data_IF_903040794443
#
_entry.id   IF_903040794443
#
_cell.length_a   1.000
_cell.length_b   1.000
_cell.length_c   1.000
_cell.angle_alpha   90.00
_cell.angle_beta   90.00
_cell.angle_gamma   90.00
#
_symmetry.space_group_name_H-M   'P 1'
#
loop_
_entity.id
_entity.type
_entity.pdbx_description
1 polymer ?
#
# COMPACT_ATOMS: atom_id res chain seq x y z
N UNK A 1 -4.59 -5.70 -12.43
CA UNK A 1 -5.40 -5.07 -11.26
C UNK A 1 -4.77 -4.40 -10.29
N UNK A 2 -4.88 -4.25 -8.54
CA UNK A 2 -3.61 -3.71 -8.02
C UNK A 2 -3.21 -5.33 -7.16
N UNK A 3 -1.46 -5.79 -7.71
CA UNK A 3 -1.17 -6.77 -7.35
C UNK A 3 -0.74 -6.31 -5.70
N UNK A 4 -0.74 -5.66 -5.04
CA UNK A 4 -0.69 -5.10 -3.80
C UNK A 4 -1.96 -4.81 -2.82
N UNK A 5 -2.19 -5.20 -1.36
CA UNK A 5 -3.41 -4.95 -0.69
C UNK A 5 -2.95 -4.08 0.59
N UNK A 6 -1.50 -3.70 0.84
CA UNK A 6 -1.39 -3.27 1.63
C UNK A 6 0.26 -2.60 1.81
N UNK A 7 0.11 -1.08 2.05
CA UNK A 7 1.23 -0.15 1.90
C UNK A 7 1.80 0.80 3.44
N UNK A 8 2.63 0.96 3.80
CA UNK A 8 2.91 1.85 4.76
C UNK A 8 4.11 2.28 4.55
N UNK A 9 4.50 3.43 4.58
CA UNK A 9 5.73 4.33 4.51
C UNK A 9 5.92 5.19 5.80
N UNK A 10 6.63 4.86 6.75
CA UNK A 10 6.78 5.68 7.52
C UNK A 10 7.56 6.87 7.38
N UNK A 11 6.94 8.00 8.53
CA UNK A 11 7.12 9.49 8.31
C UNK A 11 7.61 9.67 9.88
N UNK A 12 8.41 11.17 9.84
CA UNK A 12 9.18 11.76 10.74
C UNK A 12 8.15 13.00 11.16
N UNK A 13 7.81 12.73 12.45
CA UNK A 13 7.17 13.62 13.29
C UNK A 13 7.31 15.11 12.88
N UNK A 14 6.60 16.21 12.80
CA UNK A 14 7.33 17.54 12.61
C UNK A 14 7.55 17.61 11.41
N UNK A 15 8.42 16.71 11.22
CA UNK A 15 9.13 17.27 9.48
C UNK A 15 8.49 16.52 8.31
N UNK A 16 7.72 15.72 8.77
CA UNK A 16 7.13 15.35 7.50
C UNK A 16 7.66 14.18 5.98
N UNK A 17 9.01 14.31 6.49
CA UNK A 17 9.89 13.08 5.38
C UNK A 17 9.47 11.81 6.06
N UNK A 18 9.69 11.23 4.78
CA UNK A 18 9.80 9.48 5.48
C UNK A 18 10.99 9.84 6.10
N UNK A 19 11.12 8.19 6.60
CA UNK A 19 12.26 7.20 7.22
C UNK A 19 13.39 6.58 6.26
N UNK A 20 13.48 6.89 5.00
CA UNK A 20 14.11 5.90 4.24
C UNK A 20 13.93 4.76 3.73
N UNK A 21 12.63 3.81 4.55
CA UNK A 21 12.04 2.79 4.24
C UNK A 21 10.62 2.70 4.26
N UNK A 22 10.03 1.25 3.36
CA UNK A 22 8.29 1.22 3.72
C UNK A 22 8.12 -0.49 3.35
N UNK A 23 7.17 -0.29 3.84
CA UNK A 23 6.94 -1.89 3.81
C UNK A 23 5.02 -2.09 2.59
N UNK A 24 5.30 -3.29 1.71
CA UNK A 24 4.77 -3.60 1.13
C UNK A 24 4.06 -4.67 1.00
N UNK A 25 2.61 -5.65 1.30
CA UNK A 25 2.38 -6.67 0.72
C UNK A 25 1.37 -6.69 -0.70
N UNK A 26 2.14 -7.59 -1.08
CA UNK A 26 1.93 -7.75 -2.35
C UNK A 26 0.50 -8.92 -2.18
N UNK A 27 -0.53 -8.97 -2.96
CA UNK A 27 -1.72 -9.54 -3.23
C UNK A 27 -1.17 -11.22 -3.40
N UNK A 28 -0.31 -11.25 -4.29
CA UNK A 28 0.35 -12.72 -4.57
C UNK A 28 1.81 -12.80 -4.39
N UNK A 29 2.28 -13.90 -3.63
CA UNK A 29 3.86 -14.41 -3.60
C UNK A 29 4.19 -14.19 -4.98
N UNK A 30 3.84 -14.55 -5.69
CA UNK A 30 4.27 -14.35 -7.49
C UNK A 30 4.67 -13.37 -7.82
N UNK A 31 3.63 -12.18 -7.52
CA UNK A 31 4.15 -11.02 -7.79
C UNK A 31 5.13 -10.21 -6.38
N UNK A 32 5.34 -10.82 -5.75
CA UNK A 32 6.10 -10.34 -4.49
C UNK A 32 7.85 -10.78 -4.93
N UNK A 33 7.82 -11.89 -5.09
CA UNK A 33 9.14 -12.42 -5.87
C UNK A 33 9.34 -11.95 -7.66
N UNK A 34 8.70 -11.21 -8.15
CA UNK A 34 9.01 -10.81 -9.46
C UNK A 34 9.10 -9.60 -9.42
N UNK A 35 8.30 -8.56 -7.93
CA UNK A 35 8.73 -7.23 -8.01
C UNK A 35 10.25 -7.55 -7.40
N UNK A 36 10.71 -7.93 -6.21
CA UNK A 36 12.29 -8.14 -5.98
C UNK A 36 13.08 -8.77 -7.17
N UNK A 37 12.81 -9.48 -8.03
CA UNK A 37 14.01 -9.71 -9.08
C UNK A 37 14.25 -8.47 -10.24
N UNK A 38 12.78 -7.83 -9.89
CA UNK A 38 13.07 -6.84 -11.11
C UNK A 38 13.31 -5.69 -10.65
N UNK A 39 13.57 -5.66 -9.24
CA UNK A 39 13.50 -4.29 -8.63
C UNK A 39 15.18 -3.72 -8.99
N UNK A 40 15.81 -3.14 -10.17
CA UNK A 40 16.84 -2.50 -10.21
C UNK A 40 16.94 -0.89 -9.57
N UNK A 41 17.73 -1.00 -8.60
CA UNK A 41 17.77 0.50 -7.57
C UNK A 41 18.21 1.21 -8.34
N UNK A 42 17.54 1.80 -9.61
CA UNK A 42 17.27 2.79 -10.73
C UNK A 42 17.10 4.32 -9.55
N UNK A 43 18.14 4.93 -9.50
CA UNK A 43 17.86 6.71 -9.04
C UNK A 43 16.99 7.34 -9.87
N UNK A 44 16.49 8.40 -10.15
CA UNK A 44 15.63 9.27 -9.86
C UNK A 44 16.77 10.50 -10.10
N UNK A 45 17.17 10.76 -11.66
CA UNK A 45 18.21 11.84 -11.69
C UNK A 45 18.43 12.90 -11.12
N UNK A 46 17.84 13.36 -10.03
CA UNK A 46 17.42 14.95 -9.54
C UNK A 46 18.33 15.07 -7.99
N UNK A 47 18.42 13.53 -6.86
CA UNK A 47 18.85 13.62 -5.93
C UNK A 47 20.37 13.44 -5.88
N UNK A 48 21.00 14.90 -5.38
CA UNK A 48 22.37 15.31 -5.09
C UNK A 48 22.87 14.59 -3.72
N UNK A 49 22.41 13.35 -2.99
CA UNK A 49 22.68 13.12 -2.07
C UNK A 49 22.69 11.23 -2.05
N UNK A 50 24.04 11.12 -1.68
CA UNK A 50 24.74 9.40 -1.12
C UNK A 50 24.59 8.45 -2.24
N UNK A 51 25.46 7.45 -2.20
CA UNK A 51 25.18 5.90 -2.67
C UNK A 51 23.79 5.36 -1.99
N UNK A 52 23.58 5.58 -1.71
CA UNK A 52 22.27 5.11 -0.54
C UNK A 52 20.90 4.24 -2.01
N UNK A 53 21.30 3.21 -2.40
CA UNK A 53 20.70 2.39 -3.34
C UNK A 53 19.64 1.74 -3.11
N UNK A 54 18.63 2.14 -3.14
CA UNK A 54 17.31 1.12 -2.42
C UNK A 54 17.14 -0.58 -2.87
N UNK A 55 17.28 -0.81 -1.34
CA UNK A 55 17.44 -1.86 -1.49
C UNK A 55 15.89 -2.80 -1.53
N UNK A 56 15.42 -4.14 -1.34
CA UNK A 56 14.01 -4.93 -1.30
C UNK A 56 14.31 -6.16 -0.49
N UNK A 57 13.66 -6.39 0.61
CA UNK A 57 14.08 -7.76 1.36
C UNK A 57 13.23 -8.21 1.94
N UNK A 58 12.73 -9.35 1.90
CA UNK A 58 11.39 -9.99 3.11
C UNK A 58 11.18 -9.33 4.23
N UNK A 59 10.48 -8.76 4.52
CA UNK A 59 9.75 -8.29 6.01
C UNK A 59 9.53 -9.19 7.22
N UNK A 60 9.62 -8.82 8.27
CA UNK A 60 10.00 -10.00 9.65
C UNK A 60 7.95 -9.77 9.85
N UNK A 61 7.52 -8.85 9.20
CA UNK A 61 5.95 -8.98 9.31
C UNK A 61 5.12 -9.64 8.06
N UNK A 62 4.96 -10.52 7.85
CA UNK A 62 4.29 -11.27 6.08
C UNK A 62 3.19 -11.38 6.34
N UNK A 63 2.19 -11.30 5.38
CA UNK A 63 0.89 -11.16 4.96
C UNK A 63 0.37 -10.77 5.33
N UNK A 64 -1.03 -10.17 4.91
CA UNK A 64 -1.95 -9.05 5.13
C UNK A 64 -2.36 -9.24 6.63
N UNK A 65 -3.08 -9.90 6.80
CA UNK A 65 -3.39 -10.26 8.54
C UNK A 65 -2.24 -10.00 9.06
N UNK A 66 -1.10 -10.38 9.33
CA UNK A 66 -0.22 -9.98 10.16
C UNK A 66 0.51 -8.46 10.50
N UNK A 67 0.17 -7.85 9.19
CA UNK A 67 0.19 -6.52 9.12
C UNK A 67 -1.01 -5.46 9.16
N UNK A 68 -2.16 -6.38 9.20
CA UNK A 68 -3.48 -5.79 10.17
C UNK A 68 -3.36 -5.68 11.53
N UNK A 69 -2.39 -6.73 12.01
CA UNK A 69 -2.25 -7.18 13.82
C UNK A 69 -1.29 -5.59 14.14
N UNK A 70 -0.39 -5.35 13.12
CA UNK A 70 0.26 -4.58 14.04
C UNK A 70 -0.10 -3.26 13.30
N UNK A 71 -0.56 -2.92 12.40
CA UNK A 71 -1.63 -1.41 12.34
C UNK A 71 -2.43 -1.55 13.47
N UNK A 72 -2.93 -2.44 13.82
CA UNK A 72 -3.63 -1.83 15.24
C UNK A 72 -3.37 -1.67 16.64
N UNK A 73 -1.70 -1.95 17.07
CA UNK A 73 -0.78 -1.64 17.57
C UNK A 73 -0.97 -0.62 18.69
N UNK A 74 -0.81 -0.35 20.03
CA UNK A 74 -1.11 0.89 20.49
C UNK A 74 -0.16 1.77 19.90
N UNK A 75 1.34 1.64 19.52
CA UNK A 75 2.32 2.64 18.80
C UNK A 75 1.73 3.22 17.68
N UNK A 76 0.52 2.69 16.91
CA UNK A 76 -0.21 2.28 15.46
C UNK A 76 -1.17 3.61 15.90
N UNK A 77 -2.20 2.94 17.21
CA UNK A 77 -3.50 4.15 17.33
C UNK A 77 -2.94 5.54 17.86
N UNK A 78 -1.79 5.64 18.30
CA UNK A 78 -1.17 7.02 18.68
C UNK A 78 -1.06 7.90 17.76
N UNK A 79 -0.61 7.39 16.09
CA UNK A 79 -0.76 8.33 15.03
C UNK A 79 -1.84 8.74 14.88
N UNK A 80 -1.98 9.94 14.70
CA UNK A 80 -3.38 11.07 14.23
C UNK A 80 -3.56 11.39 12.73
N UNK A 81 -2.42 11.56 12.19
CA UNK A 81 -2.53 11.84 10.96
C UNK A 81 -3.05 10.78 9.92
N UNK A 82 -4.03 10.62 9.26
CA UNK A 82 -4.33 9.09 8.77
C UNK A 82 -3.59 9.01 8.01
N UNK A 83 -2.60 9.91 6.95
CA UNK A 83 -2.03 9.92 6.00
C UNK A 83 -0.52 9.29 6.12
N UNK A 84 -0.29 9.22 8.02
CA UNK A 84 0.90 8.41 8.14
C UNK A 84 0.35 7.12 8.85
N UNK A 85 -0.59 6.83 8.57
CA UNK A 85 -0.95 5.38 9.06
C UNK A 85 -0.61 4.21 8.15
N UNK A 86 -0.40 2.89 7.81
CA UNK A 86 -0.52 2.23 6.94
C UNK A 86 -2.17 2.14 6.19
N UNK A 87 -1.72 1.81 4.28
CA UNK A 87 -3.02 2.06 3.67
C UNK A 87 -3.18 0.36 3.40
N UNK A 88 -4.81 0.11 3.66
CA UNK A 88 -4.99 -1.20 3.30
C UNK A 88 -5.51 -0.99 2.16
N UNK A 89 -6.14 -1.92 1.11
CA UNK A 89 -6.46 -1.75 -0.13
C UNK A 89 -7.18 -2.88 -0.14
N UNK A 90 -8.62 -3.09 -0.07
CA UNK A 90 -9.49 -4.66 -0.75
C UNK A 90 -8.97 -4.76 -2.07
N UNK A 91 -8.71 -5.99 -2.60
CA UNK A 91 -8.40 -6.73 -3.56
C UNK A 91 -9.93 -7.43 -4.03
N UNK A 92 -11.25 -6.70 -3.51
CA UNK A 92 -11.97 -7.27 -4.28
C UNK A 92 -12.37 -6.89 -5.51
N UNK A 93 -12.89 -8.09 -6.22
CA UNK A 93 -12.61 -7.79 -7.91
C UNK A 93 -13.23 -6.62 -8.45
N UNK A 94 -13.18 -6.19 -10.01
CA UNK A 94 -13.89 -4.50 -9.76
C UNK A 94 -15.64 -4.61 -9.96
N UNK A 95 -15.87 -3.73 -9.79
CA UNK A 95 -17.57 -3.37 -10.04
C UNK A 95 -18.13 -3.67 -11.53
N UNK A 96 -18.37 -4.89 -11.50
CA UNK A 96 -19.11 -4.83 -13.03
C UNK A 96 -20.21 -4.23 -13.49
N UNK A 97 -19.90 -3.13 -13.84
CA UNK A 97 -20.93 -2.15 -14.40
C UNK A 97 -22.03 -2.84 -15.41
N UNK A 98 -22.52 -3.85 -15.25
CA UNK A 98 -24.01 -4.52 -16.10
C UNK A 98 -24.46 -3.31 -16.48
N UNK A 99 -24.79 -2.62 -17.56
CA UNK A 99 -25.49 -1.09 -17.83
C UNK A 99 -26.64 -2.23 -18.56
N UNK A 100 -27.53 -3.07 -17.49
CA UNK A 100 -29.21 -3.19 -17.75
C UNK A 100 -29.52 -2.12 -17.83
N UNK A 101 -30.64 -2.37 -18.36
CA UNK A 101 -31.53 -0.68 -19.24
C UNK A 101 -32.14 -0.42 -18.10
N UNK A 102 -32.49 0.99 -18.33
CA UNK A 102 -33.37 1.65 -16.99
C UNK A 102 -34.76 1.43 -17.37
N UNK A 103 -35.41 1.04 -16.50
CA UNK A 103 -36.67 0.59 -16.38
C UNK A 103 -37.38 1.65 -15.78
N UNK A 104 -37.91 2.45 -16.54
CA UNK A 104 -39.03 3.58 -15.82
C UNK A 104 -39.98 3.06 -15.19
N UNK A 105 -40.26 3.18 -13.97
CA UNK A 105 -41.20 3.20 -13.01
C UNK A 105 -41.94 4.31 -12.73
N UNK A 106 -42.77 5.15 -12.66
CA UNK A 106 -43.60 6.60 -13.19
C UNK A 106 -44.91 6.21 -12.29
N UNK A 107 -44.62 6.35 -10.88
CA UNK A 107 -46.39 6.74 -10.39
C UNK A 107 -47.42 5.48 -9.95
N UNK A 108 -48.18 5.74 -9.48
CA UNK A 108 -49.03 6.22 -8.68
C UNK A 108 -49.39 5.65 -6.79
N UNK A 109 -49.41 5.68 -6.04
CA UNK A 109 -49.60 7.19 -5.23
C UNK A 109 -48.69 7.98 -4.57
#
# INVERSE_FOLDING_TARGET
>A
EGSFNYVHLPRIFGTGRNKGFAFVNFAETSEATRFMSNFKASYPAQTKFNDDSWCVAPAVVQGYQANAVAARSQKMRRIRKSCYRPLFVSTAEPIGREHGPRQAGHVVR
#
